data_IF_064424791247
#
_entry.id   IF_064424791247
#
_cell.length_a   1.000
_cell.length_b   1.000
_cell.length_c   1.000
_cell.angle_alpha   90.00
_cell.angle_beta   90.00
_cell.angle_gamma   90.00
#
_symmetry.space_group_name_H-M   'P 1'
#
loop_
_entity.id
_entity.type
_entity.pdbx_description
1 polymer ?
#
# COMPACT_ATOMS: atom_id res chain seq x y z
N UNK A 1 -6.45 -17.05 3.46
CA UNK A 1 -6.57 -15.81 4.63
C UNK A 1 -6.09 -14.61 3.59
N UNK A 2 -4.88 -14.87 3.03
CA UNK A 2 -4.71 -13.79 1.66
C UNK A 2 -5.23 -13.40 0.78
N UNK A 3 -6.01 -14.39 -0.10
CA UNK A 3 -7.19 -13.61 -0.69
C UNK A 3 -8.19 -12.32 -0.05
N UNK A 4 -8.42 -12.58 1.30
CA UNK A 4 -9.35 -11.78 2.19
C UNK A 4 -8.69 -10.61 2.32
N UNK A 5 -7.84 -10.84 2.69
CA UNK A 5 -6.22 -9.30 3.05
C UNK A 5 -6.98 -8.73 1.94
N UNK A 6 -6.64 -9.04 0.43
CA UNK A 6 -6.77 -8.37 -1.05
C UNK A 6 -8.46 -7.95 -0.71
N UNK A 7 -8.95 -8.99 -0.72
CA UNK A 7 -10.41 -8.39 -1.01
C UNK A 7 -10.76 -6.86 -0.16
N UNK A 8 -10.39 -7.05 1.07
CA UNK A 8 -10.54 -6.20 2.19
C UNK A 8 -10.17 -4.92 1.66
N UNK A 9 -9.04 -5.10 1.27
CA UNK A 9 -8.49 -3.88 0.92
C UNK A 9 -9.01 -3.49 -0.61
N UNK A 10 -9.72 -4.28 -1.29
CA UNK A 10 -10.09 -3.89 -2.58
C UNK A 10 -11.32 -3.08 -2.13
N UNK A 11 -11.99 -3.50 -1.38
CA UNK A 11 -13.39 -3.14 -1.14
C UNK A 11 -13.08 -1.64 -0.34
N UNK A 12 -11.70 -1.66 0.86
CA UNK A 12 -11.69 -0.43 0.97
C UNK A 12 -11.72 0.98 -0.08
N UNK A 13 -10.85 0.23 -1.06
CA UNK A 13 -10.36 1.85 -1.93
C UNK A 13 -12.03 1.76 -2.93
N UNK A 14 -13.03 0.97 -2.80
CA UNK A 14 -14.21 1.24 -3.41
C UNK A 14 -15.03 2.00 -2.43
N UNK A 15 -14.93 2.03 -1.38
CA UNK A 15 -15.58 3.10 -0.33
C UNK A 15 -14.67 4.42 -0.08
N UNK A 16 -13.85 4.80 -1.04
CA UNK A 16 -13.37 5.63 -1.28
C UNK A 16 -12.38 6.11 0.54
N UNK A 17 -11.33 5.05 1.02
CA UNK A 17 -10.80 4.96 1.67
C UNK A 17 -8.99 4.20 1.26
N UNK A 18 -8.14 4.29 1.94
CA UNK A 18 -6.98 3.88 1.77
C UNK A 18 -6.31 3.31 3.24
N UNK A 19 -5.83 2.26 3.58
CA UNK A 19 -5.49 1.40 4.62
C UNK A 19 -3.80 2.20 5.20
N UNK A 20 -3.05 2.46 4.16
CA UNK A 20 -2.06 3.65 3.81
C UNK A 20 -0.68 2.56 4.89
N UNK A 21 -0.82 1.56 5.75
CA UNK A 21 0.15 0.73 5.99
C UNK A 21 -0.31 -0.95 6.26
N UNK A 22 -1.14 -1.40 5.06
CA UNK A 22 -1.68 -2.41 5.37
C UNK A 22 -0.19 -3.79 5.37
N UNK A 23 -0.03 -3.72 6.85
CA UNK A 23 1.08 -4.62 7.75
C UNK A 23 0.19 -5.81 8.78
N UNK A 24 0.88 -6.62 8.78
CA UNK A 24 0.79 -7.56 9.25
C UNK A 24 -0.52 -8.10 11.05
N UNK A 25 0.01 -6.34 11.64
CA UNK A 25 -0.43 -6.23 12.59
C UNK A 25 -2.14 -5.16 12.21
N UNK A 26 -2.10 -5.01 10.83
CA UNK A 26 -3.34 -3.80 10.65
C UNK A 26 -4.70 -4.91 10.21
N UNK A 27 -4.14 -6.33 10.36
CA UNK A 27 -5.78 -6.95 10.14
C UNK A 27 -6.08 -7.83 11.07
N UNK A 28 -6.71 -8.40 11.29
CA UNK A 28 -7.58 -9.54 12.74
C UNK A 28 -8.73 -10.12 11.75
N UNK A 29 -8.50 -12.10 12.11
CA UNK A 29 -8.96 -12.48 11.72
C UNK A 29 -10.15 -13.31 12.58
N UNK A 30 -11.46 -12.15 12.40
CA UNK A 30 -12.29 -12.65 13.53
C UNK A 30 -12.98 -13.85 12.47
N UNK A 31 -13.04 -14.93 13.54
CA UNK A 31 -13.96 -15.88 13.01
C UNK A 31 -13.58 -15.67 11.67
N UNK A 32 -14.57 -16.17 10.44
CA UNK A 32 -14.05 -16.54 8.97
C UNK A 32 -13.70 -14.99 8.22
N UNK A 33 -13.97 -13.90 9.17
CA UNK A 33 -13.87 -12.35 8.10
C UNK A 33 -12.17 -12.19 8.90
N UNK A 34 -11.98 -10.97 7.71
CA UNK A 34 -10.48 -9.86 8.05
C UNK A 34 -11.11 -8.88 8.14
N UNK A 35 -10.98 -8.34 9.36
CA UNK A 35 -11.09 -6.62 9.48
C UNK A 35 -9.93 -5.87 9.45
N UNK A 36 -9.87 -4.82 9.00
CA UNK A 36 -8.57 -3.53 9.53
C UNK A 36 -9.12 -3.24 10.36
N UNK A 37 -7.91 -2.71 11.04
CA UNK A 37 -7.69 -1.83 12.44
C UNK A 37 -7.92 -0.35 11.81
N UNK A 38 -6.88 -0.25 12.06
CA UNK A 38 -6.35 1.28 11.12
C UNK A 38 -6.35 1.81 9.93
N UNK A 39 -7.05 2.65 9.95
CA UNK A 39 -7.18 3.32 8.61
C UNK A 39 -6.71 5.05 8.10
N UNK A 40 -5.93 5.35 7.64
CA UNK A 40 -4.86 6.00 7.54
C UNK A 40 -5.31 7.75 7.42
N UNK A 41 -7.15 7.72 7.65
CA UNK A 41 -7.54 9.00 7.77
C UNK A 41 -7.48 9.74 6.60
N UNK A 42 -6.54 9.51 5.79
CA UNK A 42 -5.96 10.13 4.47
C UNK A 42 -7.20 9.74 2.46
N UNK A 43 -7.58 10.78 2.22
CA UNK A 43 -8.27 10.73 0.92
C UNK A 43 -7.35 9.90 -0.06
N UNK A 44 -8.13 8.92 -0.53
CA UNK A 44 -7.71 7.60 -1.58
C UNK A 44 -7.19 9.04 -2.43
N UNK A 45 -6.32 7.88 -3.07
CA UNK A 45 -5.62 8.57 -4.34
C UNK A 45 -4.58 7.64 -5.39
N UNK A 46 -5.17 7.76 -6.66
CA UNK A 46 -4.05 6.73 -7.17
C UNK A 46 -2.95 6.08 -6.54
N UNK A 47 -1.65 6.95 -6.33
CA UNK A 47 -0.68 6.58 -5.36
C UNK A 47 -0.73 6.18 -4.32
N UNK A 48 -1.80 6.82 -3.33
CA UNK A 48 -2.00 6.15 -2.24
C UNK A 48 -2.49 4.11 -2.35
N UNK A 49 -3.22 4.62 -3.16
CA UNK A 49 -3.88 2.86 -3.55
C UNK A 49 -2.82 1.75 -3.96
N UNK A 50 -1.91 2.80 -5.41
CA UNK A 50 -0.95 1.67 -5.78
C UNK A 50 0.31 1.43 -4.44
N UNK A 51 0.22 2.50 -3.38
CA UNK A 51 1.42 2.24 -2.15
C UNK A 51 0.35 0.81 -1.40
N UNK A 52 -0.45 0.89 -0.89
CA UNK A 52 -1.22 -0.07 -0.23
C UNK A 52 -1.10 -1.59 -1.00
N UNK A 53 -1.19 -1.78 -2.38
CA UNK A 53 -0.78 -2.97 -2.87
C UNK A 53 0.46 -3.09 -2.45
N UNK A 54 1.61 -2.26 -3.34
CA UNK A 54 3.10 -2.63 -2.99
C UNK A 54 3.14 -3.41 -1.78
N UNK A 55 2.64 -2.70 -0.54
CA UNK A 55 2.85 -3.16 0.68
C UNK A 55 2.34 -4.22 0.91
N UNK A 56 1.14 -4.72 0.82
CA UNK A 56 0.44 -6.15 0.75
C UNK A 56 1.64 -7.23 -0.38
N UNK A 57 2.13 -6.51 -1.01
CA UNK A 57 2.98 -7.48 -1.83
C UNK A 57 4.05 -7.52 -0.81
N UNK A 58 4.57 -6.79 -0.20
CA UNK A 58 6.04 -6.45 0.39
C UNK A 58 5.49 -7.51 1.56
N UNK A 59 4.54 -7.69 2.47
CA UNK A 59 4.28 -7.80 3.53
C UNK A 59 3.44 -8.97 3.92
N UNK A 60 2.66 -9.31 2.46
CA UNK A 60 1.81 -10.85 2.66
C UNK A 60 2.43 -11.96 1.30
N UNK A 61 3.39 -10.89 0.58
CA UNK A 61 3.40 -11.58 -1.10
C UNK A 61 2.35 -11.81 -1.85
N UNK A 62 1.16 -10.57 -1.71
CA UNK A 62 0.37 -10.53 -2.31
C UNK A 62 0.85 -9.92 -3.87
N UNK A 63 1.05 -10.64 -4.54
CA UNK A 63 1.72 -10.11 -5.69
C UNK A 63 0.91 -8.50 -6.62
N UNK A 64 1.56 -7.72 -6.76
CA UNK A 64 0.73 -6.65 -7.62
C UNK A 64 0.60 -6.41 -9.03
N UNK A 65 -0.14 -7.10 -9.44
CA UNK A 65 -0.54 -7.27 -10.79
C UNK A 65 -0.88 -6.03 -11.48
N UNK A 66 -1.31 -4.55 -10.96
CA UNK A 66 -1.81 -3.65 -11.54
C UNK A 66 -0.39 -2.50 -11.30
N UNK A 67 -0.10 -2.43 -12.76
CA UNK A 67 0.71 -1.37 -13.19
C UNK A 67 0.47 -0.05 -13.66
N UNK A 68 -0.52 0.73 -12.57
CA UNK A 68 -1.42 1.81 -13.18
C UNK A 68 -0.12 3.36 -12.76
N UNK A 69 -1.10 4.18 -13.62
CA UNK A 69 -0.11 5.85 -13.41
C UNK A 69 0.65 6.11 -12.21
N UNK A 70 -0.79 5.21 -10.70
CA UNK A 70 -0.60 5.79 -9.45
C UNK A 70 0.86 4.95 -8.88
N UNK A 71 1.06 3.54 -9.63
CA UNK A 71 2.11 2.99 -9.63
C UNK A 71 3.71 3.72 -9.83
N UNK A 72 3.38 3.92 -10.89
CA UNK A 72 4.64 4.37 -11.73
C UNK A 72 5.07 6.00 -11.00
N UNK A 73 4.49 6.41 -10.98
CA UNK A 73 4.66 7.84 -10.48
C UNK A 73 4.61 7.91 -8.47
N UNK A 74 4.60 6.68 -7.99
CA UNK A 74 4.81 6.58 -6.74
C UNK A 74 6.62 5.87 -6.69
N UNK A 75 6.65 4.67 -8.01
CA UNK A 75 8.01 4.56 -7.96
C UNK A 75 9.51 5.67 -8.60
N UNK A 76 8.87 6.43 -9.43
CA UNK A 76 9.72 7.38 -9.79
C UNK A 76 9.82 8.53 -8.54
N UNK A 77 8.53 8.94 -7.86
CA UNK A 77 8.81 9.53 -7.02
C UNK A 77 9.86 8.89 -5.68
N UNK A 78 10.05 7.79 -5.67
CA UNK A 78 10.91 7.43 -4.81
C UNK A 78 12.61 7.16 -5.13
N UNK A 79 12.33 7.13 -6.72
CA UNK A 79 13.90 7.08 -7.52
C UNK A 79 14.30 8.59 -7.20
N UNK A 80 13.38 9.56 -7.30
CA UNK A 80 14.02 10.91 -7.75
C UNK A 80 14.60 11.28 -5.63
N UNK A 81 13.74 11.16 -5.04
CA UNK A 81 13.99 11.44 -3.45
C UNK A 81 15.00 10.92 -3.28
N UNK A 82 15.20 9.27 -3.80
CA UNK A 82 16.94 8.88 -3.45
C UNK A 82 18.08 9.24 -4.69
N UNK A 83 17.74 9.94 -5.37
CA UNK A 83 18.58 10.39 -6.34
C UNK A 83 19.06 11.64 -5.84
N UNK A 84 18.01 12.37 -5.00
CA UNK A 84 18.39 13.83 -4.69
C UNK A 84 19.41 13.38 -3.32
N UNK A 85 18.78 12.45 -2.53
CA UNK A 85 19.99 12.04 -1.41
C UNK A 85 20.90 11.74 -1.69
N UNK A 86 21.56 10.95 -2.77
CA UNK A 86 22.84 11.00 -2.94
C UNK A 86 23.23 12.29 -3.30
N UNK A 87 22.99 12.95 -4.04
CA UNK A 87 23.88 14.12 -4.29
C UNK A 87 23.79 14.63 -3.14
N UNK A 88 23.29 15.03 -2.02
CA UNK A 88 23.40 15.39 -1.04
C UNK A 88 23.91 14.58 -0.14
N UNK A 89 24.60 13.69 -0.43
CA UNK A 89 26.04 12.93 0.47
C UNK A 89 25.11 12.26 1.46
N UNK A 90 23.84 11.76 1.08
CA UNK A 90 22.67 10.51 2.16
C UNK A 90 22.51 9.67 1.89
N UNK A 91 22.58 8.93 2.54
CA UNK A 91 21.98 7.37 2.54
C UNK A 91 20.77 6.95 1.65
N UNK A 92 20.53 6.05 1.07
CA UNK A 92 18.79 6.00 0.30
C UNK A 92 18.21 5.38 1.49
N UNK A 93 16.56 5.72 1.21
CA UNK A 93 15.81 5.35 1.66
C UNK A 93 14.71 4.30 1.24
#
# INVERSE_FOLDING_TARGET
VRGKIKQSIYSLHQHGMVSGDPHKGNFILQGNEIRIIDLSGKRPSRQRKAKDRIDLERHYGIKNNVRDIGFYLLIYKKKLRNFLRRIKGKEKR
#
